data_IF_799834504307
#
_entry.id   IF_799834504307
#
_cell.length_a   1.000
_cell.length_b   1.000
_cell.length_c   1.000
_cell.angle_alpha   90.00
_cell.angle_beta   90.00
_cell.angle_gamma   90.00
#
_symmetry.space_group_name_H-M   'P 1'
#
loop_
_entity.id
_entity.type
_entity.pdbx_description
1 polymer ?
#
# COMPACT_ATOMS: atom_id res chain seq x y z
N UNK A 1 -22.86 -5.14 -4.50
CA UNK A 1 -21.66 -5.03 -5.06
C UNK A 1 -21.03 -5.49 -5.67
N UNK A 2 -20.61 -5.37 -7.30
CA UNK A 2 -20.04 -5.67 -8.57
C UNK A 2 -18.72 -5.88 -8.50
N UNK A 3 -17.94 -7.07 -8.35
CA UNK A 3 -16.70 -7.39 -7.87
C UNK A 3 -15.55 -6.02 -8.93
N UNK A 4 -16.46 -6.09 -9.79
CA UNK A 4 -15.11 -4.94 -10.75
C UNK A 4 -15.05 -3.42 -9.68
N UNK A 5 -16.35 -3.26 -9.16
CA UNK A 5 -16.02 -1.66 -8.11
C UNK A 5 -14.80 -2.19 -7.09
N UNK A 6 -15.35 -3.56 -6.14
CA UNK A 6 -14.54 -4.11 -5.28
C UNK A 6 -12.79 -3.94 -5.72
N UNK A 7 -12.47 -4.33 -7.15
CA UNK A 7 -11.10 -4.10 -7.49
C UNK A 7 -10.72 -3.00 -7.81
N UNK A 8 -11.45 -2.23 -8.51
CA UNK A 8 -11.13 -1.22 -8.72
C UNK A 8 -10.87 0.02 -7.46
N UNK A 9 -11.79 -0.26 -6.49
CA UNK A 9 -11.04 0.62 -5.21
C UNK A 9 -10.01 0.21 -4.69
N UNK A 10 -9.70 -1.52 -4.62
CA UNK A 10 -8.37 -2.03 -4.10
C UNK A 10 -7.50 -1.10 -4.91
N UNK A 11 -7.44 -0.85 -6.15
CA UNK A 11 -6.36 -0.79 -7.22
C UNK A 11 -6.24 0.79 -6.29
N UNK A 12 -7.63 1.81 -6.79
CA UNK A 12 -7.24 3.24 -5.83
C UNK A 12 -6.69 3.28 -4.80
N UNK A 13 -7.35 2.39 -3.43
CA UNK A 13 -6.12 2.56 -2.44
C UNK A 13 -4.64 2.29 -2.26
N UNK A 14 -4.28 1.27 -3.20
CA UNK A 14 -2.98 1.10 -3.58
C UNK A 14 -2.19 1.85 -3.96
N UNK A 15 -2.68 2.50 -5.20
CA UNK A 15 -2.35 3.88 -5.95
C UNK A 15 -2.13 5.16 -4.61
N UNK A 16 -3.37 5.44 -4.04
CA UNK A 16 -3.05 6.38 -2.95
C UNK A 16 -1.71 6.54 -1.54
N UNK A 17 -2.03 5.34 -1.66
CA UNK A 17 -0.64 4.58 -0.81
C UNK A 17 0.97 4.34 -1.46
N UNK A 18 0.92 3.97 -3.28
CA UNK A 18 2.07 3.94 -3.99
C UNK A 18 2.69 5.44 -3.52
N UNK A 19 1.40 6.42 -4.22
CA UNK A 19 2.17 7.53 -4.44
C UNK A 19 3.17 8.47 -3.95
N UNK A 20 2.63 8.56 -2.36
CA UNK A 20 3.98 8.93 -1.31
C UNK A 20 4.67 8.50 -0.86
N UNK A 21 4.64 7.56 -1.27
CA UNK A 21 5.84 6.11 -1.18
C UNK A 21 6.71 6.16 -2.43
N UNK A 22 6.74 6.39 -3.83
CA UNK A 22 7.50 6.87 -4.26
C UNK A 22 8.20 8.55 -3.82
N UNK A 23 6.83 9.61 -3.40
CA UNK A 23 8.21 10.65 -3.17
C UNK A 23 8.61 10.35 -1.87
N UNK A 24 8.59 9.59 -0.64
CA UNK A 24 9.65 9.37 -0.03
C UNK A 24 10.59 8.81 -0.76
N UNK A 25 10.57 7.96 -1.42
CA UNK A 25 11.75 6.97 -1.84
C UNK A 25 12.83 7.90 -2.91
N UNK A 26 11.73 8.57 -3.50
CA UNK A 26 12.65 9.89 -4.18
C UNK A 26 13.64 11.12 -3.68
N UNK A 27 12.77 11.43 -2.82
CA UNK A 27 13.37 12.41 -1.63
C UNK A 27 14.81 12.06 -0.75
N UNK A 28 15.05 10.35 -0.87
CA UNK A 28 16.17 10.39 -0.06
C UNK A 28 17.86 10.25 -1.05
N UNK A 29 18.48 11.44 -0.91
CA UNK A 29 19.72 11.18 -1.12
C UNK A 29 20.68 10.27 -0.51
N UNK A 30 21.51 9.29 -1.71
CA UNK A 30 22.38 8.30 -1.81
C UNK A 30 22.84 8.31 -0.18
N UNK A 31 23.31 7.10 0.03
CA UNK A 31 24.58 6.79 0.33
C UNK A 31 24.21 6.73 2.31
N UNK A 32 23.01 6.78 3.02
CA UNK A 32 23.19 6.83 4.45
C UNK A 32 22.26 5.33 4.94
N UNK A 33 23.38 4.97 5.88
CA UNK A 33 22.51 3.71 7.10
C UNK A 33 20.48 4.43 6.87
N UNK A 34 20.41 5.37 7.27
CA UNK A 34 18.99 6.34 7.58
C UNK A 34 18.19 5.47 6.22
N UNK A 35 18.55 5.86 5.47
CA UNK A 35 18.01 6.17 4.01
C UNK A 35 17.49 4.21 3.90
N UNK A 36 18.62 3.61 4.15
CA UNK A 36 17.72 1.71 4.15
C UNK A 36 16.61 1.35 5.32
N UNK A 37 16.93 2.19 6.29
CA UNK A 37 16.01 2.14 7.90
C UNK A 37 14.63 2.84 7.33
N UNK A 38 14.36 3.56 6.44
CA UNK A 38 13.25 4.44 6.09
C UNK A 38 12.36 3.66 5.36
N UNK A 39 13.78 2.94 4.16
CA UNK A 39 12.80 2.08 3.05
C UNK A 39 12.25 1.00 3.54
N UNK A 40 12.91 -0.12 4.57
CA UNK A 40 12.70 -0.83 5.15
C UNK A 40 10.96 -1.03 5.70
N UNK A 41 10.86 0.48 6.88
CA UNK A 41 9.69 0.91 7.14
C UNK A 41 8.58 1.02 6.28
N UNK A 42 8.93 1.34 5.32
CA UNK A 42 7.75 1.95 4.13
C UNK A 42 7.35 0.66 3.32
N UNK A 43 8.09 -0.18 3.04
CA UNK A 43 7.62 -1.49 2.54
C UNK A 43 7.26 -2.23 3.46
N UNK A 44 7.34 -2.23 4.99
CA UNK A 44 6.20 -2.88 5.82
C UNK A 44 4.98 -2.31 6.07
N UNK A 45 5.25 -1.11 6.00
CA UNK A 45 3.77 -0.30 6.03
C UNK A 45 3.19 -0.73 5.28
N UNK A 46 3.63 -0.77 3.55
CA UNK A 46 3.02 -1.08 2.64
C UNK A 46 2.57 -2.50 2.40
N UNK A 47 2.84 -3.42 3.25
CA UNK A 47 2.55 -4.72 3.31
C UNK A 47 1.64 -4.44 4.21
N UNK A 48 1.38 -4.10 5.13
CA UNK A 48 0.22 -4.05 6.47
C UNK A 48 -0.96 -3.72 5.95
N UNK A 49 -0.62 -2.32 5.01
CA UNK A 49 -1.66 -2.03 4.36
C UNK A 49 -2.56 -2.72 3.26
N UNK A 50 -1.52 -3.41 2.43
CA UNK A 50 -2.29 -4.32 1.49
C UNK A 50 -2.71 -5.46 2.18
N UNK A 51 -2.30 -6.35 3.13
CA UNK A 51 -2.85 -7.22 3.33
C UNK A 51 -4.24 -6.35 4.45
N UNK A 52 -4.31 -5.24 5.18
CA UNK A 52 -5.45 -4.84 5.62
C UNK A 52 -6.85 -4.59 4.61
N UNK A 53 -5.90 -3.96 3.43
CA UNK A 53 -6.94 -4.10 2.38
C UNK A 53 -7.47 -4.93 1.95
N UNK A 54 -6.51 -6.05 1.86
CA UNK A 54 -6.70 -7.67 1.79
C UNK A 54 -8.07 -8.12 2.16
N UNK A 55 -7.99 -8.23 3.53
CA UNK A 55 -8.78 -8.62 3.97
C UNK A 55 -10.13 -8.49 4.59
N UNK A 56 -10.25 -7.13 4.38
CA UNK A 56 -11.89 -6.06 4.51
C UNK A 56 -12.09 -6.44 3.29
N UNK A 57 -11.53 -6.44 1.87
CA UNK A 57 -12.12 -6.70 0.59
C UNK A 57 -12.71 -8.80 0.06
N UNK A 58 -11.44 -9.20 0.92
CA UNK A 58 -12.40 -11.03 1.13
C UNK A 58 -13.45 -10.36 2.32
N UNK A 59 -13.45 -9.70 3.62
CA UNK A 59 -14.70 -9.87 4.13
C UNK A 59 -15.71 -9.42 3.79
N UNK A 60 -15.40 -8.31 2.82
CA UNK A 60 -17.01 -7.73 2.51
C UNK A 60 -17.64 -8.34 0.71
N UNK A 61 -16.57 -9.27 0.45
CA UNK A 61 -16.89 -10.07 -0.60
C UNK A 61 -17.73 -11.65 0.03
N UNK A 62 -16.73 -11.86 0.81
CA UNK A 62 -17.12 -13.08 1.61
C UNK A 62 -18.96 -12.88 2.34
N UNK A 63 -19.33 -11.75 3.07
CA UNK A 63 -20.30 -11.58 3.78
C UNK A 63 -21.45 -11.60 2.13
N UNK A 64 -21.75 -11.66 1.50
CA UNK A 64 -22.77 -11.64 0.58
C UNK A 64 -23.09 -13.05 -0.44
#
# INVERSE_FOLDING_TARGET
>A
MNLKYSLTYLGWYDLIFLVPMFFLFAYLPTYNVWSILLNVIIVIFFSIGLATITHIVIGLVGKK
#
